data_IF_186738932118
#
_entry.id   IF_186738932118
#
_cell.length_a   1.000
_cell.length_b   1.000
_cell.length_c   1.000
_cell.angle_alpha   90.00
_cell.angle_beta   90.00
_cell.angle_gamma   90.00
#
_symmetry.space_group_name_H-M   'P 1'
#
loop_
_entity.id
_entity.type
_entity.pdbx_description
1 polymer ?
#
# COMPACT_ATOMS: atom_id res chain seq x y z
N UNK A 1 -20.70 36.30 -13.69
CA UNK A 1 -19.17 35.99 -14.61
C UNK A 1 -17.84 35.95 -13.66
N UNK A 2 -18.61 34.53 -12.71
CA UNK A 2 -17.73 33.89 -11.53
C UNK A 2 -17.86 32.72 -11.76
N UNK A 3 -18.46 31.61 -12.26
CA UNK A 3 -18.93 29.78 -11.50
C UNK A 3 -17.64 29.69 -12.43
N UNK A 4 -16.92 29.98 -13.41
CA UNK A 4 -15.64 29.02 -13.88
C UNK A 4 -14.78 29.06 -13.36
N UNK A 5 -14.64 29.77 -12.10
CA UNK A 5 -13.01 30.00 -11.59
C UNK A 5 -13.03 29.43 -10.36
N UNK A 6 -13.92 28.87 -9.62
CA UNK A 6 -14.50 28.12 -8.47
C UNK A 6 -14.49 26.48 -8.88
N UNK A 7 -14.90 26.36 -10.36
CA UNK A 7 -14.54 24.89 -10.57
C UNK A 7 -13.43 24.58 -11.24
N UNK A 8 -13.23 25.52 -11.75
CA UNK A 8 -11.12 24.84 -11.50
C UNK A 8 -10.09 24.90 -10.64
N UNK A 9 -10.92 25.22 -9.22
CA UNK A 9 -10.63 25.23 -8.39
C UNK A 9 -10.52 24.21 -7.45
N UNK A 10 -11.62 23.52 -7.63
CA UNK A 10 -12.17 21.91 -7.05
C UNK A 10 -11.60 20.73 -7.77
N UNK A 11 -10.65 20.77 -9.27
CA UNK A 11 -9.68 19.88 -9.21
C UNK A 11 -8.87 19.62 -8.99
N UNK A 12 -8.10 20.38 -8.64
CA UNK A 12 -6.50 20.39 -7.88
C UNK A 12 -6.45 19.67 -6.67
N UNK A 13 -7.37 19.35 -6.03
CA UNK A 13 -7.44 18.94 -4.52
C UNK A 13 -7.76 17.28 -4.14
N UNK A 14 -7.28 16.33 -5.68
CA UNK A 14 -7.86 15.51 -5.30
C UNK A 14 -6.17 14.50 -5.87
N UNK A 15 -5.36 14.93 -5.24
CA UNK A 15 -4.05 14.41 -6.02
C UNK A 15 -2.87 14.13 -5.37
N UNK A 16 -3.11 13.82 -3.94
CA UNK A 16 -2.34 13.85 -2.90
C UNK A 16 -2.80 12.80 -1.66
N UNK A 17 -3.21 11.72 -1.84
CA UNK A 17 -3.39 10.49 -1.26
C UNK A 17 -2.56 9.22 -1.76
N UNK A 18 -1.67 9.28 -2.61
CA UNK A 18 -0.88 8.57 -2.59
C UNK A 18 1.03 8.07 -2.58
N UNK A 19 1.14 8.70 -1.35
CA UNK A 19 2.44 8.67 -0.60
C UNK A 19 2.14 7.16 0.30
N UNK A 20 2.89 6.08 0.01
CA UNK A 20 2.68 5.02 0.87
C UNK A 20 1.77 3.70 1.00
N UNK A 21 0.98 4.02 -0.08
CA UNK A 21 0.06 2.63 -0.15
C UNK A 21 0.51 1.66 -1.20
N UNK A 22 1.06 1.08 -1.19
CA UNK A 22 2.03 -0.32 -1.58
C UNK A 22 0.30 -1.17 -2.48
N UNK A 23 0.47 -1.59 -3.69
CA UNK A 23 -0.06 -2.44 -4.10
C UNK A 23 -0.81 -3.54 -3.29
N UNK A 24 -2.05 -3.43 -2.96
CA UNK A 24 -2.45 -4.97 -1.91
C UNK A 24 -2.52 -6.14 -2.71
N UNK A 25 -1.55 -7.37 -2.44
CA UNK A 25 -1.64 -8.49 -2.71
C UNK A 25 -2.98 -9.12 -4.13
N UNK A 26 -2.91 -9.95 -4.50
CA UNK A 26 -4.02 -10.54 -5.25
C UNK A 26 -3.54 -12.04 -5.59
N UNK A 27 -4.81 -12.83 -5.29
CA UNK A 27 -4.79 -14.35 -5.22
C UNK A 27 -3.44 -14.80 -4.90
N UNK A 28 -3.20 -16.05 -5.20
CA UNK A 28 -1.80 -16.53 -4.97
C UNK A 28 -0.77 -15.97 -4.52
N UNK A 29 -0.25 -14.82 -4.99
CA UNK A 29 0.43 -13.30 -4.75
C UNK A 29 0.48 -13.50 -2.69
N UNK A 30 -0.51 -13.64 -2.12
CA UNK A 30 -0.96 -13.18 -0.65
C UNK A 30 -0.64 -14.55 -0.23
N UNK A 31 -0.25 -15.82 -0.26
CA UNK A 31 -0.08 -17.10 0.42
C UNK A 31 1.19 -17.57 -0.15
N UNK A 32 2.12 -17.03 -0.84
CA UNK A 32 3.62 -17.35 -1.33
C UNK A 32 4.29 -17.12 0.09
N UNK A 33 4.64 -18.11 0.32
CA UNK A 33 5.41 -18.84 1.82
C UNK A 33 7.14 -18.20 1.52
N UNK A 34 7.70 -17.63 1.69
CA UNK A 34 8.91 -17.24 1.51
C UNK A 34 9.87 -18.38 2.28
N UNK A 35 10.97 -18.54 1.65
CA UNK A 35 11.70 -19.79 2.27
C UNK A 35 12.86 -19.01 3.10
N UNK A 36 13.62 -20.12 4.23
CA UNK A 36 14.43 -19.46 4.85
C UNK A 36 14.51 -18.47 6.23
N UNK A 37 12.72 -18.57 6.51
CA UNK A 37 12.46 -17.44 7.57
C UNK A 37 13.40 -18.43 9.15
N UNK A 38 14.35 -17.17 9.69
CA UNK A 38 14.80 -17.87 10.70
C UNK A 38 13.69 -17.79 12.36
N UNK A 39 12.97 -16.33 12.09
CA UNK A 39 11.81 -15.97 13.25
C UNK A 39 10.35 -16.46 12.84
N UNK A 40 10.21 -17.31 11.53
CA UNK A 40 8.99 -17.56 10.91
C UNK A 40 8.42 -16.24 9.90
N UNK A 41 7.08 -16.28 9.82
CA UNK A 41 6.95 -15.07 8.59
C UNK A 41 5.47 -14.62 8.74
N UNK A 42 5.06 -13.32 8.91
CA UNK A 42 4.38 -12.05 9.14
C UNK A 42 4.05 -11.82 7.78
N UNK A 43 2.61 -11.23 7.94
CA UNK A 43 1.66 -10.28 6.64
C UNK A 43 2.44 -8.70 6.80
N UNK A 44 3.04 -8.33 5.54
CA UNK A 44 3.28 -6.64 5.53
C UNK A 44 1.94 -5.73 5.36
N UNK A 45 2.04 -4.97 5.00
CA UNK A 45 1.24 -3.83 4.73
C UNK A 45 0.53 -4.01 3.90
N UNK A 46 0.76 -4.49 2.61
CA UNK A 46 0.34 -5.42 1.49
C UNK A 46 -0.30 -6.60 1.48
N UNK A 47 -0.72 -7.03 2.92
CA UNK A 47 -0.71 -8.70 3.30
C UNK A 47 -0.10 -9.67 2.23
N UNK A 48 1.53 -9.61 2.07
CA UNK A 48 1.97 -10.57 1.47
C UNK A 48 2.80 -11.01 2.82
N UNK A 49 2.82 -11.85 2.33
CA UNK A 49 4.12 -13.06 3.59
C UNK A 49 5.54 -13.08 3.55
N UNK A 50 5.99 -12.26 4.38
CA UNK A 50 7.43 -11.96 4.51
C UNK A 50 8.10 -12.23 5.70
N UNK A 51 9.48 -12.12 5.86
CA UNK A 51 9.75 -12.62 7.22
C UNK A 51 9.81 -12.37 8.01
N UNK A 52 9.86 -12.77 9.35
CA UNK A 52 9.62 -11.83 10.54
C UNK A 52 10.84 -11.14 10.94
N UNK A 53 10.89 -9.91 11.56
CA UNK A 53 11.81 -9.04 12.08
C UNK A 53 12.35 -10.29 13.66
N UNK A 54 13.68 -10.73 13.56
CA UNK A 54 14.54 -10.97 14.61
C UNK A 54 14.05 -10.12 15.45
N UNK A 55 14.64 -10.68 17.15
CA UNK A 55 14.71 -9.56 18.14
C UNK A 55 15.75 -8.61 18.34
N UNK A 56 15.27 -7.21 18.56
CA UNK A 56 16.22 -5.97 18.05
C UNK A 56 15.43 -5.09 18.12
#
# INVERSE_FOLDING_TARGET
MFPCFLLLLGLALTTEASFYMCTPCRGEECDLIPEGCLYGTVRDACGRLVCAAGPG
#
